data_IF_480425831090
#
_entry.id   IF_480425831090
#
_cell.length_a   1.000
_cell.length_b   1.000
_cell.length_c   1.000
_cell.angle_alpha   90.00
_cell.angle_beta   90.00
_cell.angle_gamma   90.00
#
_symmetry.space_group_name_H-M   'P 1'
#
loop_
_entity.id
_entity.type
_entity.pdbx_description
1 polymer ?
#
# COMPACT_ATOMS: atom_id res chain seq x y z
N UNK A 1 9.21 -12.43 12.45
CA UNK A 1 8.13 -10.75 12.27
C UNK A 1 7.49 -11.77 13.30
N UNK A 2 6.45 -10.31 14.21
CA UNK A 2 4.81 -10.90 14.34
C UNK A 2 4.56 -9.04 14.61
N UNK A 3 4.12 -9.18 14.39
CA UNK A 3 3.12 -7.59 13.73
C UNK A 3 1.60 -7.05 13.98
N UNK A 4 1.53 -6.52 14.86
CA UNK A 4 -0.17 -6.42 15.43
C UNK A 4 -0.41 -5.42 15.11
N UNK A 5 -1.95 -5.54 14.78
CA UNK A 5 -2.93 -4.14 13.91
C UNK A 5 -2.55 -3.15 14.82
N UNK A 6 -2.74 -1.97 14.27
CA UNK A 6 -2.83 -0.89 14.93
C UNK A 6 -1.76 0.04 14.47
N UNK A 7 -0.35 -0.17 13.98
CA UNK A 7 0.79 0.18 14.11
C UNK A 7 1.30 0.08 12.50
N UNK A 8 2.24 1.19 12.55
CA UNK A 8 3.27 1.12 11.73
C UNK A 8 4.35 0.66 11.49
N UNK A 9 5.15 -0.22 10.90
CA UNK A 9 6.31 -0.77 11.00
C UNK A 9 7.30 -0.19 10.03
N UNK A 10 8.46 0.20 9.70
CA UNK A 10 9.34 1.02 9.04
C UNK A 10 10.41 0.16 8.52
N UNK A 11 10.25 0.18 7.40
CA UNK A 11 11.33 -1.00 6.88
C UNK A 11 12.85 0.07 6.11
N UNK A 12 13.81 0.29 6.96
CA UNK A 12 14.73 1.29 6.51
C UNK A 12 15.75 0.13 5.48
N UNK A 13 16.68 0.80 4.76
CA UNK A 13 17.81 -0.07 4.38
C UNK A 13 18.56 0.22 2.98
N UNK A 14 19.77 0.44 2.49
CA UNK A 14 20.09 0.67 1.35
C UNK A 14 19.38 0.19 -0.36
N UNK A 15 19.28 0.78 -1.46
CA UNK A 15 18.41 0.13 -2.13
C UNK A 15 19.17 -1.41 -2.91
N UNK A 16 18.33 -2.24 -2.95
CA UNK A 16 19.04 -3.94 -3.39
C UNK A 16 19.08 -5.10 -1.48
N UNK A 17 18.72 -3.94 -0.12
CA UNK A 17 18.46 -4.60 0.85
C UNK A 17 17.49 -5.77 0.92
N UNK A 18 16.69 -6.09 0.31
CA UNK A 18 15.88 -6.90 0.01
C UNK A 18 14.47 -6.46 0.47
N UNK A 19 14.20 -5.05 0.96
CA UNK A 19 12.55 -4.59 1.68
C UNK A 19 11.26 -4.76 0.32
N UNK A 20 11.99 -4.24 -0.89
CA UNK A 20 10.70 -4.83 -1.83
C UNK A 20 10.11 -6.47 -2.00
N UNK A 21 11.44 -7.12 -1.93
CA UNK A 21 11.41 -8.67 -1.94
C UNK A 21 10.63 -9.31 -0.84
N UNK A 22 10.78 -8.76 0.29
CA UNK A 22 10.29 -9.07 1.66
C UNK A 22 8.83 -8.75 1.32
N UNK A 23 8.38 -7.31 1.05
CA UNK A 23 7.22 -7.05 0.93
C UNK A 23 6.57 -7.82 -0.14
N UNK A 24 7.07 -8.55 -0.78
CA UNK A 24 6.28 -9.30 -1.85
C UNK A 24 5.95 -10.70 -1.59
N UNK A 25 7.09 -10.88 -0.63
CA UNK A 25 7.08 -12.33 -0.07
C UNK A 25 5.47 -12.19 0.98
N UNK A 26 5.43 -11.23 2.23
CA UNK A 26 4.60 -11.03 3.29
C UNK A 26 3.49 -10.75 2.70
N UNK A 27 3.23 -9.72 1.44
CA UNK A 27 1.80 -9.56 0.65
C UNK A 27 1.17 -10.99 -0.12
N UNK A 28 2.02 -11.89 -0.21
CA UNK A 28 1.63 -13.50 -1.13
C UNK A 28 1.82 -13.39 -2.51
N UNK A 29 2.55 -12.36 -2.96
CA UNK A 29 3.14 -12.41 -4.78
C UNK A 29 4.15 -13.25 -4.98
N UNK A 30 4.71 -13.16 -3.73
CA UNK A 30 5.89 -14.42 -3.95
C UNK A 30 6.09 -15.20 -3.22
N UNK A 31 5.79 -16.69 -3.12
CA UNK A 31 6.35 -17.55 -2.22
C UNK A 31 7.51 -18.19 -1.59
N UNK A 32 7.72 -17.95 -0.12
CA UNK A 32 9.02 -18.30 -0.06
C UNK A 32 9.71 -20.01 -0.16
N UNK A 33 10.77 -19.83 0.19
CA UNK A 33 11.36 -20.93 -0.24
C UNK A 33 11.43 -21.80 0.62
N UNK A 34 11.39 -21.14 2.36
CA UNK A 34 11.16 -21.50 3.53
C UNK A 34 10.31 -21.16 4.39
N UNK A 35 10.12 -21.38 5.56
CA UNK A 35 9.00 -20.74 6.34
C UNK A 35 8.00 -20.67 5.74
N UNK A 36 7.27 -19.59 6.71
CA UNK A 36 5.20 -19.45 5.99
C UNK A 36 5.40 -17.89 7.06
N UNK A 37 4.36 -17.37 5.83
CA UNK A 37 4.01 -16.26 6.07
C UNK A 37 2.39 -16.66 6.66
N UNK A 38 1.91 -15.73 7.94
CA UNK A 38 0.57 -16.59 8.53
C UNK A 38 0.05 -14.89 8.79
N UNK A 39 -1.48 -14.43 8.35
CA UNK A 39 -2.31 -13.48 8.37
C UNK A 39 -3.35 -14.18 9.43
N UNK A 40 -3.70 -13.66 10.92
CA UNK A 40 -4.49 -14.11 11.60
C UNK A 40 -4.80 -15.94 11.40
N UNK A 41 -3.09 -16.16 12.27
CA UNK A 41 -2.91 -17.19 12.32
C UNK A 41 -3.35 -18.64 10.73
N UNK A 42 -3.82 -17.99 9.79
CA UNK A 42 -3.96 -18.42 8.31
C UNK A 42 -2.70 -18.25 7.57
N UNK A 43 -1.97 -19.64 6.91
CA UNK A 43 -1.15 -19.14 5.87
C UNK A 43 -1.32 -18.92 4.30
N UNK A 44 -0.83 -17.86 4.04
CA UNK A 44 -1.36 -17.27 3.10
C UNK A 44 -1.05 -17.58 1.66
N UNK A 45 -0.05 -18.52 1.84
CA UNK A 45 0.38 -19.36 0.49
C UNK A 45 -0.36 -21.01 0.28
N UNK A 46 -0.75 -21.54 1.89
CA UNK A 46 -1.58 -22.19 1.73
C UNK A 46 -2.79 -22.73 1.37
N UNK A 47 -4.08 -21.39 1.36
CA UNK A 47 -5.60 -21.53 0.83
C UNK A 47 -5.68 -20.48 0.51
N UNK A 48 -7.01 -20.05 0.10
CA UNK A 48 -7.50 -18.85 0.56
C UNK A 48 -7.34 -18.17 1.78
N UNK A 49 -6.88 -16.80 1.17
CA UNK A 49 -6.83 -15.95 2.35
C UNK A 49 -7.91 -15.24 2.15
N UNK A 50 -8.71 -15.19 3.26
CA UNK A 50 -10.21 -14.14 3.53
C UNK A 50 -8.99 -12.63 3.66
N UNK A 51 -8.41 -12.68 4.30
CA UNK A 51 -7.64 -11.17 4.68
C UNK A 51 -7.62 -10.64 3.41
N UNK A 52 -7.96 -9.00 3.75
CA UNK A 52 -8.25 -7.61 2.70
C UNK A 52 -6.77 -7.56 2.57
N UNK A 53 -6.01 -7.17 1.67
CA UNK A 53 -4.28 -6.92 1.61
C UNK A 53 -4.52 -5.72 0.47
N UNK A 54 -3.55 -4.58 0.89
CA UNK A 54 -3.66 -3.45 -0.03
C UNK A 54 -1.98 -3.57 -0.11
N UNK A 55 -1.62 -3.19 -1.37
CA UNK A 55 0.12 -3.14 -1.99
C UNK A 55 0.64 -1.91 -2.66
N UNK A 56 1.39 -1.58 -2.49
CA UNK A 56 1.85 -0.20 -3.07
C UNK A 56 3.58 -1.15 -3.40
N UNK A 57 3.75 -1.60 -4.15
CA UNK A 57 4.92 -2.36 -4.59
C UNK A 57 5.20 -2.05 -6.30
N UNK A 58 6.21 -1.78 -6.69
CA UNK A 58 6.83 -0.89 -7.70
C UNK A 58 5.64 -0.41 -8.59
N UNK A 59 5.39 -0.28 -9.95
CA UNK A 59 4.64 0.26 -10.63
C UNK A 59 3.88 -0.48 -11.01
N UNK A 60 2.45 -0.07 -10.38
CA UNK A 60 1.18 -0.60 -10.27
C UNK A 60 0.80 -0.33 -12.13
N UNK A 61 0.58 -1.86 -12.56
CA UNK A 61 -0.30 -2.00 -13.76
C UNK A 61 -1.68 -1.36 -13.79
N UNK A 62 -2.26 0.05 -13.73
CA UNK A 62 -3.28 0.88 -14.10
C UNK A 62 -3.64 0.47 -15.84
N UNK A 63 -4.81 1.05 -16.06
CA UNK A 63 -5.00 0.93 -17.39
C UNK A 63 -5.07 2.50 -18.15
N UNK A 64 -3.79 2.44 -19.20
CA UNK A 64 -3.51 3.87 -19.16
C UNK A 64 -4.94 5.00 -19.95
N UNK A 65 -5.23 3.77 -20.72
CA UNK A 65 -6.61 4.90 -21.54
C UNK A 65 -7.68 4.85 -20.79
N UNK A 66 -7.84 4.52 -19.29
CA UNK A 66 -8.99 4.61 -18.38
C UNK A 66 -8.91 5.74 -17.66
N UNK A 67 -9.90 6.34 -17.39
CA UNK A 67 -10.27 7.41 -16.04
C UNK A 67 -9.72 6.38 -14.65
N UNK A 68 -9.25 7.38 -13.57
CA UNK A 68 -9.39 7.21 -12.30
C UNK A 68 -10.08 5.84 -11.70
N UNK A 69 -11.13 7.11 -12.03
CA UNK A 69 -12.71 6.14 -11.43
C UNK A 69 -12.55 4.67 -12.40
N UNK A 70 -12.65 5.02 -13.67
CA UNK A 70 -12.81 3.44 -14.31
C UNK A 70 -11.84 2.51 -13.53
N UNK A 71 -10.82 2.97 -13.92
CA UNK A 71 -9.59 2.07 -13.07
C UNK A 71 -9.97 1.08 -11.99
N UNK A 72 -10.42 2.05 -10.87
CA UNK A 72 -11.18 1.83 -9.36
C UNK A 72 -12.25 0.84 -9.51
N UNK A 73 -12.74 1.21 -10.29
CA UNK A 73 -14.45 0.28 -10.47
C UNK A 73 -14.14 -1.27 -11.21
N UNK A 74 -13.53 -1.08 -12.19
CA UNK A 74 -12.82 -2.42 -12.86
C UNK A 74 -12.22 -3.10 -11.78
N UNK A 75 -11.15 -2.38 -11.32
CA UNK A 75 -10.25 -3.43 -10.22
C UNK A 75 -11.33 -3.77 -8.79
N UNK A 76 -12.09 -3.12 -8.53
CA UNK A 76 -13.23 -3.30 -7.53
C UNK A 76 -14.30 -4.27 -7.84
N UNK A 77 -14.84 -4.27 -9.20
CA UNK A 77 -15.48 -5.22 -9.56
C UNK A 77 -14.69 -6.96 -9.84
N UNK A 78 -13.36 -7.12 -9.49
CA UNK A 78 -12.82 -8.42 -9.35
C UNK A 78 -13.36 -9.21 -8.19
N UNK A 79 -13.63 -8.08 -6.95
CA UNK A 79 -13.84 -8.82 -5.51
C UNK A 79 -15.72 -8.67 -5.02
N UNK A 80 -15.81 -7.92 -6.24
CA UNK A 80 -17.02 -7.45 -5.79
C UNK A 80 -17.41 -7.20 -3.85
N UNK A 81 -16.17 -6.09 -3.26
CA UNK A 81 -16.22 -6.19 -1.83
C UNK A 81 -16.57 -4.61 -1.88
N UNK A 82 -16.67 -3.82 -2.49
CA UNK A 82 -16.83 -2.41 -2.46
C UNK A 82 -17.67 -2.02 -3.29
N UNK A 83 -18.30 -0.93 -3.43
CA UNK A 83 -19.52 -0.06 -3.90
C UNK A 83 -19.07 1.02 -4.77
N UNK A 84 -19.75 1.22 -5.94
CA UNK A 84 -19.16 2.78 -6.29
C UNK A 84 -19.32 4.01 -5.01
N UNK A 85 -20.27 4.09 -4.30
CA UNK A 85 -19.75 5.36 -3.37
C UNK A 85 -18.39 4.98 -2.58
N UNK A 86 -18.31 3.85 -2.19
CA UNK A 86 -16.77 3.68 -1.57
C UNK A 86 -15.72 4.13 -2.68
N UNK A 87 -15.73 3.53 -3.83
CA UNK A 87 -14.54 4.12 -4.50
C UNK A 87 -15.08 5.74 -4.57
N UNK A 88 -15.99 6.22 -5.16
CA UNK A 88 -15.94 7.96 -4.86
C UNK A 88 -14.93 8.48 -4.10
N UNK A 89 -15.88 8.18 -2.42
CA UNK A 89 -15.23 8.45 -1.46
C UNK A 89 -13.69 8.31 -1.35
N UNK A 90 -13.24 7.07 -1.68
CA UNK A 90 -11.55 6.47 -1.97
C UNK A 90 -10.94 7.91 -2.78
N UNK A 91 -11.29 8.14 -3.63
CA UNK A 91 -10.82 9.29 -4.58
C UNK A 91 -10.68 10.31 -4.25
N UNK A 92 -11.65 10.73 -3.43
CA UNK A 92 -11.91 12.22 -2.83
C UNK A 92 -10.69 12.10 -1.79
N UNK A 93 -11.13 11.11 -1.15
CA UNK A 93 -10.00 11.00 0.49
C UNK A 93 -8.44 11.27 -0.15
N UNK A 94 -7.67 10.82 -1.51
CA UNK A 94 -6.73 11.03 -1.91
C UNK A 94 -6.70 12.08 -2.55
N UNK A 95 -7.54 12.98 -2.25
CA UNK A 95 -7.22 14.25 -3.04
C UNK A 95 -7.51 13.99 -4.84
N UNK A 96 -8.11 13.28 -5.28
CA UNK A 96 -8.45 12.96 -6.92
C UNK A 96 -10.46 13.84 -6.96
N UNK A 97 -10.23 14.29 -7.94
CA UNK A 97 -12.04 14.34 -8.37
C UNK A 97 -12.23 13.42 -8.99
N UNK A 98 -13.64 12.54 -8.41
CA UNK A 98 -14.23 10.95 -8.84
C UNK A 98 -14.66 11.24 -10.69
N UNK A 99 -15.01 12.42 -10.62
CA UNK A 99 -15.78 12.79 -12.16
C UNK A 99 -14.41 13.51 -13.48
N UNK A 100 -13.16 13.27 -12.77
CA UNK A 100 -12.35 13.28 -13.82
C UNK A 100 -12.35 12.81 -14.84
N UNK A 101 -12.28 13.44 -16.28
CA UNK A 101 -12.70 12.99 -17.53
C UNK A 101 -11.36 12.33 -18.21
N UNK A 102 -10.43 12.74 -17.47
CA UNK A 102 -8.86 12.49 -17.92
C UNK A 102 -8.47 11.24 -18.23
N UNK A 103 -7.80 10.68 -18.77
CA UNK A 103 -7.67 9.35 -18.76
C UNK A 103 -6.04 9.28 -18.33
N UNK A 104 -5.67 8.18 -17.28
CA UNK A 104 -5.17 8.31 -16.02
C UNK A 104 -3.14 8.20 -17.26
N UNK A 105 -2.88 8.05 -18.14
CA UNK A 105 -2.00 8.72 -19.05
C UNK A 105 -1.57 9.86 -19.63
N UNK A 106 -2.84 11.06 -18.87
CA UNK A 106 -2.53 12.55 -18.53
C UNK A 106 -2.54 12.79 -17.45
N UNK A 107 -2.37 12.46 -16.62
CA UNK A 107 -2.30 12.35 -15.10
C UNK A 107 -0.87 12.58 -14.81
N UNK A 108 -0.52 13.84 -14.07
CA UNK A 108 0.88 13.98 -13.42
C UNK A 108 1.34 13.26 -12.62
N UNK A 109 2.26 12.96 -12.49
CA UNK A 109 2.96 11.78 -11.57
C UNK A 109 2.60 11.95 -10.30
N UNK A 110 1.92 13.14 -9.31
CA UNK A 110 1.59 12.89 -7.98
C UNK A 110 -0.12 12.20 -8.14
N UNK A 111 -0.81 12.47 -9.15
CA UNK A 111 -1.80 11.86 -9.77
C UNK A 111 -1.96 11.07 -9.87
N UNK A 112 -1.00 10.18 -10.54
CA UNK A 112 -0.75 9.14 -10.47
C UNK A 112 -0.52 7.73 -9.12
N UNK A 113 0.43 8.65 -8.50
CA UNK A 113 1.00 8.31 -6.97
C UNK A 113 0.21 8.01 -6.34
N UNK A 114 -1.29 9.48 -6.23
CA UNK A 114 -2.74 9.17 -5.25
C UNK A 114 -3.77 7.94 -5.43
N UNK A 115 -3.67 8.24 -6.78
CA UNK A 115 -4.28 7.28 -7.69
C UNK A 115 -4.20 5.51 -6.88
N UNK A 116 -2.71 5.22 -7.09
CA UNK A 116 -1.99 3.83 -6.31
C UNK A 116 -1.99 3.70 -4.75
N UNK A 117 -1.67 4.78 -4.28
CA UNK A 117 -2.83 4.99 -2.69
C UNK A 117 -4.09 4.22 -2.94
N UNK A 118 -4.82 5.36 -3.81
CA UNK A 118 -6.31 4.93 -3.71
C UNK A 118 -6.69 3.53 -3.85
N UNK A 119 -6.01 2.61 -4.84
CA UNK A 119 -5.90 1.33 -4.86
C UNK A 119 -5.63 0.57 -3.69
N UNK A 120 -4.62 0.89 -3.52
CA UNK A 120 -4.28 0.27 -2.02
C UNK A 120 -5.39 0.07 -0.40
N UNK A 121 -5.98 1.03 -0.61
CA UNK A 121 -6.84 1.37 0.62
C UNK A 121 -8.23 1.64 -0.01
N UNK A 122 -8.84 0.96 -0.90
CA UNK A 122 -10.21 1.28 -1.20
C UNK A 122 -10.86 -0.13 -0.28
N UNK A 123 -10.52 -1.33 -0.38
CA UNK A 123 -10.80 -2.15 0.06
C UNK A 123 -10.50 -2.80 1.54
N UNK A 124 -10.04 -1.65 2.13
CA UNK A 124 -10.37 -1.23 3.95
C UNK A 124 -9.46 -2.49 4.27
N UNK A 125 -8.10 -2.74 3.80
CA UNK A 125 -7.30 -3.85 4.02
C UNK A 125 -6.84 -4.03 5.59
N UNK A 126 -6.64 -5.20 5.44
CA UNK A 126 -6.22 -5.40 7.58
C UNK A 126 -4.43 -5.83 7.69
N UNK A 127 -4.26 -5.32 6.10
CA UNK A 127 -2.80 -5.04 6.29
C UNK A 127 -2.55 -4.54 4.83
N UNK A 128 -1.18 -3.47 4.85
CA UNK A 128 -0.86 -2.85 3.78
C UNK A 128 0.30 -2.59 3.81
N UNK A 129 1.09 -3.15 2.57
CA UNK A 129 2.45 -2.90 2.40
C UNK A 129 2.85 -1.57 1.31
N UNK A 130 3.50 -1.02 1.82
CA UNK A 130 3.60 0.79 0.77
C UNK A 130 4.96 0.76 0.74
N UNK A 131 5.37 0.56 -0.15
CA UNK A 131 6.49 0.94 -0.70
C UNK A 131 6.72 1.91 -1.57
N UNK A 132 7.54 2.99 -1.15
CA UNK A 132 7.75 4.05 -1.53
C UNK A 132 6.53 5.16 -1.82
N UNK A 133 5.42 5.09 -0.83
CA UNK A 133 4.12 5.72 -0.83
C UNK A 133 4.56 6.97 -1.28
N UNK A 134 4.96 8.19 -0.92
CA UNK A 134 5.30 9.41 -0.75
C UNK A 134 6.02 9.80 -2.00
N UNK A 135 6.77 9.30 -2.76
CA UNK A 135 7.18 9.65 -4.18
C UNK A 135 7.12 10.21 -5.25
N UNK A 136 7.43 10.84 -5.59
CA UNK A 136 6.96 11.95 -6.76
C UNK A 136 5.82 12.58 -6.16
N UNK A 137 5.02 13.36 -5.09
CA UNK A 137 4.25 13.93 -4.67
C UNK A 137 4.16 15.07 -4.37
N UNK A 138 3.95 16.19 -4.12
CA UNK A 138 4.06 17.27 -3.36
C UNK A 138 3.77 17.73 -2.29
N UNK A 139 4.53 18.47 -1.34
CA UNK A 139 4.27 18.65 0.21
C UNK A 139 2.95 18.28 0.63
N UNK A 140 1.76 19.11 -0.11
CA UNK A 140 0.62 18.71 0.25
C UNK A 140 0.60 17.09 0.38
N UNK A 141 0.53 16.56 -0.67
CA UNK A 141 0.15 15.32 -1.23
C UNK A 141 0.81 14.43 -0.12
N UNK A 142 2.38 14.79 0.00
CA UNK A 142 2.84 14.27 1.28
C UNK A 142 1.99 13.61 2.59
N UNK A 143 1.88 14.99 3.18
CA UNK A 143 0.75 14.96 4.17
C UNK A 143 -0.45 14.66 4.39
N UNK A 144 -1.37 14.73 2.80
CA UNK A 144 -2.41 13.56 2.78
C UNK A 144 -2.28 12.19 2.97
N UNK A 145 -0.99 12.00 2.43
CA UNK A 145 -0.75 10.56 2.07
C UNK A 145 -0.35 9.89 3.69
N UNK A 146 0.10 10.74 4.58
CA UNK A 146 0.55 10.62 5.58
C UNK A 146 -0.15 10.15 6.84
N UNK A 147 -1.33 11.38 6.94
CA UNK A 147 -2.48 11.14 7.16
C UNK A 147 -3.45 10.24 7.18
N UNK A 148 -3.12 9.86 5.64
CA UNK A 148 -4.26 8.42 5.78
C UNK A 148 -3.47 7.32 6.08
N UNK A 149 -2.13 7.32 5.72
CA UNK A 149 -1.62 5.94 6.68
C UNK A 149 -2.11 6.03 7.96
N UNK A 150 -1.68 6.87 8.66
CA UNK A 150 -1.95 7.48 9.92
C UNK A 150 -3.51 6.40 10.49
N UNK A 151 -4.45 6.87 9.32
CA UNK A 151 -5.96 6.23 9.99
C UNK A 151 -6.19 5.29 9.84
N UNK A 152 -5.53 4.36 8.35
CA UNK A 152 -5.72 3.05 8.07
C UNK A 152 -5.17 2.06 9.41
N UNK A 153 -3.39 2.71 9.94
CA UNK A 153 -3.05 2.12 11.59
C UNK A 153 -3.97 2.05 12.23
N UNK A 154 -4.57 3.42 13.01
CA UNK A 154 -5.52 3.17 14.17
C UNK A 154 -6.84 2.96 13.72
N UNK A 155 -7.66 2.67 12.53
CA UNK A 155 -8.67 1.67 11.94
C UNK A 155 -8.20 0.27 12.41
N UNK A 156 -6.73 -0.29 12.52
CA UNK A 156 -6.41 -1.27 13.42
C UNK A 156 -5.92 -2.37 11.99
N UNK A 157 -5.43 -1.92 10.94
CA UNK A 157 -4.84 -2.63 10.21
C UNK A 157 -3.10 -2.16 10.66
N UNK A 158 -2.30 -3.58 10.25
CA UNK A 158 -1.40 -3.67 9.98
C UNK A 158 -0.61 -3.17 8.76
N UNK A 159 0.12 -1.79 8.85
CA UNK A 159 0.82 -1.15 7.73
C UNK A 159 2.54 -1.57 8.14
N UNK A 160 2.74 -2.40 6.84
CA UNK A 160 4.16 -2.00 6.72
C UNK A 160 5.08 -0.93 5.51
N UNK A 161 5.68 0.18 5.80
CA UNK A 161 6.41 1.39 5.39
C UNK A 161 7.57 0.78 4.64
N UNK A 162 7.76 1.38 3.50
CA UNK A 162 9.41 1.09 3.09
C UNK A 162 9.52 2.42 2.81
N UNK A 163 10.28 3.37 3.06
CA UNK A 163 10.63 4.49 2.60
C UNK A 163 12.09 5.16 2.68
N UNK A 164 12.72 5.81 1.87
CA UNK A 164 14.10 6.47 2.11
C UNK A 164 13.76 7.94 2.74
N UNK A 165 12.42 8.59 2.81
CA UNK A 165 12.33 9.85 3.35
C UNK A 165 12.32 9.50 4.53
N UNK A 166 13.17 9.74 5.52
CA UNK A 166 13.59 9.88 6.88
C UNK A 166 12.37 10.44 7.59
N UNK A 167 11.71 11.22 7.19
CA UNK A 167 10.66 12.07 8.04
C UNK A 167 9.59 11.32 7.56
N UNK A 168 8.92 10.42 6.74
CA UNK A 168 8.07 9.34 6.64
C UNK A 168 8.63 8.55 7.86
N UNK A 169 9.76 7.80 8.12
CA UNK A 169 10.13 6.79 8.73
C UNK A 169 9.84 7.62 10.27
N UNK A 170 10.20 8.79 11.07
CA UNK A 170 10.22 8.85 11.51
C UNK A 170 8.64 9.90 12.42
N UNK A 171 7.96 10.03 11.61
CA UNK A 171 6.95 10.59 11.97
C UNK A 171 5.56 9.78 11.88
N UNK A 172 5.74 8.39 10.95
CA UNK A 172 4.77 7.28 11.06
C UNK A 172 4.63 6.04 11.68
N UNK A 173 6.10 5.58 11.72
CA UNK A 173 6.59 3.92 12.16
C UNK A 173 6.48 4.92 13.62
N UNK A 174 5.86 3.38 14.22
CA UNK A 174 6.05 3.22 15.91
C UNK A 174 6.75 1.86 16.32
N UNK A 175 7.64 1.20 14.82
CA UNK A 175 8.63 0.23 15.16
C UNK A 175 9.27 0.36 13.62
N UNK A 176 10.74 0.11 13.84
CA UNK A 176 12.01 0.12 13.12
C UNK A 176 12.71 -0.63 12.76
N UNK A 177 12.40 -1.80 11.37
CA UNK A 177 13.59 -2.93 10.91
C UNK A 177 14.55 -2.12 10.65
N UNK A 178 15.65 -2.55 10.75
CA UNK A 178 16.93 -2.08 9.58
C UNK A 178 17.34 -3.45 8.35
N UNK A 179 17.12 -3.29 7.42
CA UNK A 179 17.70 -3.91 6.21
C UNK A 179 19.18 -3.90 5.70
N UNK A 180 20.00 -5.06 5.85
CA UNK A 180 20.90 -5.08 4.80
C UNK A 180 21.51 -6.66 4.05
N UNK A 181 21.34 -6.67 3.42
CA UNK A 181 21.63 -8.10 2.43
C UNK A 181 20.32 -8.84 2.78
N UNK A 182 19.61 -9.00 2.40
CA UNK A 182 18.39 -9.87 3.03
C UNK A 182 17.91 -10.12 3.85
N UNK A 183 18.18 -9.50 5.24
CA UNK A 183 18.32 -9.65 6.45
C UNK A 183 17.62 -8.54 7.35
N UNK A 184 16.64 -8.83 8.41
CA UNK A 184 16.35 -8.11 9.49
C UNK A 184 17.46 -8.11 10.54
N UNK A 185 18.07 -6.30 10.62
CA UNK A 185 19.51 -6.36 11.45
C UNK A 185 18.72 -6.54 13.35
N UNK A 186 19.44 -7.08 13.61
CA UNK A 186 18.57 -7.13 15.17
C UNK A 186 19.61 -5.55 16.18
#
# INVERSE_FOLDING_TARGET
LNLSGGNVYGFVGENGSGKTMLFRILSGLVKPTTGKVCLNRTDIHKGRCSERIGVIIENSCMWPELTGWENLLFLGSLNKRISKADIRTTLERVGLDPTNPLPIKKYSLGMRQRLIVAQAIMEKPNCLFLDEPTNAIDKEGVLLIRDIIAEEANRGAVVLLASHISQDISTLCTEIYHMKHGRIEE
#
